data_IF_070897670758
#
_entry.id   IF_070897670758
#
_cell.length_a   1.000
_cell.length_b   1.000
_cell.length_c   1.000
_cell.angle_alpha   90.00
_cell.angle_beta   90.00
_cell.angle_gamma   90.00
#
_symmetry.space_group_name_H-M   'P 1'
#
loop_
_entity.id
_entity.type
_entity.pdbx_description
1 polymer ?
#
# COMPACT_ATOMS: atom_id res chain seq x y z
N UNK A 1 -43.08 -24.48 11.16
CA UNK A 1 -42.72 -24.00 9.29
C UNK A 1 -41.05 -24.44 9.29
N UNK A 2 -41.08 -25.66 8.93
CA UNK A 2 -39.53 -26.25 8.64
C UNK A 2 -39.12 -25.27 7.06
N UNK A 3 -38.23 -24.47 7.58
CA UNK A 3 -37.29 -23.87 5.92
C UNK A 3 -37.34 -24.65 4.91
N UNK A 4 -37.71 -24.88 3.77
CA UNK A 4 -37.39 -25.57 2.63
C UNK A 4 -36.00 -25.48 2.18
N UNK A 5 -35.15 -26.29 2.29
CA UNK A 5 -33.89 -26.47 1.98
C UNK A 5 -32.96 -26.71 2.95
N UNK A 6 -31.47 -26.67 2.76
CA UNK A 6 -30.56 -26.72 3.94
C UNK A 6 -30.45 -25.19 3.80
N UNK A 7 -31.18 -24.20 4.80
CA UNK A 7 -30.48 -23.20 4.36
C UNK A 7 -29.52 -22.44 5.33
N UNK A 8 -28.62 -23.02 6.19
CA UNK A 8 -27.87 -22.81 6.61
C UNK A 8 -26.58 -23.24 5.81
N UNK A 9 -26.28 -23.90 4.84
CA UNK A 9 -25.11 -23.86 3.64
C UNK A 9 -25.80 -22.60 2.86
N UNK A 10 -26.89 -22.71 2.24
CA UNK A 10 -27.16 -21.60 1.38
C UNK A 10 -26.57 -20.41 1.88
N UNK A 11 -26.99 -19.81 3.22
CA UNK A 11 -26.39 -18.91 4.39
C UNK A 11 -24.87 -18.57 4.24
N UNK A 12 -24.17 -19.69 4.73
CA UNK A 12 -22.99 -19.60 4.01
C UNK A 12 -22.34 -19.51 3.02
N UNK A 13 -22.75 -20.06 2.03
CA UNK A 13 -22.08 -19.77 0.52
C UNK A 13 -22.63 -18.23 0.15
N UNK A 14 -23.55 -17.65 0.29
CA UNK A 14 -23.83 -15.97 0.26
C UNK A 14 -22.74 -15.48 0.83
N UNK A 15 -22.42 -15.70 2.46
CA UNK A 15 -21.83 -14.97 3.28
C UNK A 15 -20.02 -15.41 2.84
N UNK A 16 -20.01 -16.04 1.95
CA UNK A 16 -18.57 -16.62 1.77
C UNK A 16 -18.63 -15.60 0.43
N UNK A 17 -19.16 -15.04 -0.74
CA UNK A 17 -19.65 -13.81 -1.57
C UNK A 17 -19.99 -14.87 -2.71
N UNK A 18 -20.69 -16.28 -2.97
CA UNK A 18 -20.97 -16.73 -3.95
C UNK A 18 -22.17 -17.07 -3.85
N UNK A 19 -22.86 -15.78 -4.72
CA UNK A 19 -24.69 -15.56 -4.55
C UNK A 19 -25.33 -16.44 -5.70
N UNK A 20 -24.42 -17.39 -6.56
CA UNK A 20 -25.00 -18.52 -7.08
C UNK A 20 -24.83 -19.73 -6.95
N UNK A 21 -25.48 -20.69 -6.86
CA UNK A 21 -24.99 -21.97 -7.20
C UNK A 21 -24.02 -22.42 -7.98
N UNK A 22 -24.22 -21.71 -9.43
CA UNK A 22 -22.76 -22.24 -10.46
C UNK A 22 -21.87 -21.75 -9.99
N UNK A 23 -21.59 -20.35 -9.51
CA UNK A 23 -20.42 -20.04 -8.91
C UNK A 23 -19.64 -20.68 -7.63
N UNK A 24 -20.44 -21.17 -6.68
CA UNK A 24 -20.14 -22.21 -5.80
C UNK A 24 -19.42 -23.24 -6.11
N UNK A 25 -20.10 -24.02 -7.20
CA UNK A 25 -19.59 -25.67 -7.52
C UNK A 25 -18.30 -25.21 -8.28
N UNK A 26 -18.22 -24.75 -8.58
CA UNK A 26 -17.14 -23.87 -9.78
C UNK A 26 -16.22 -23.98 -8.90
N UNK A 27 -16.24 -22.89 -7.74
CA UNK A 27 -15.25 -22.91 -6.63
C UNK A 27 -14.78 -24.45 -6.14
N UNK A 28 -15.67 -25.27 -6.00
CA UNK A 28 -15.47 -26.48 -5.14
C UNK A 28 -15.04 -27.73 -6.37
N UNK A 29 -15.44 -27.29 -7.59
CA UNK A 29 -14.60 -28.09 -8.45
C UNK A 29 -15.54 -29.75 -8.45
N UNK A 30 -17.14 -28.97 -8.63
CA UNK A 30 -18.14 -30.13 -8.80
C UNK A 30 -19.52 -29.41 -9.41
N UNK A 31 -20.37 -30.37 -9.64
CA UNK A 31 -21.38 -30.13 -11.00
C UNK A 31 -22.38 -28.97 -10.06
N UNK A 32 -23.24 -28.03 -10.53
CA UNK A 32 -24.49 -27.47 -9.98
C UNK A 32 -25.60 -28.47 -9.22
N UNK A 33 -25.72 -29.66 -10.03
CA UNK A 33 -26.94 -30.57 -9.35
C UNK A 33 -26.50 -30.96 -8.19
N UNK A 34 -25.17 -30.81 -7.57
CA UNK A 34 -24.47 -31.43 -6.77
C UNK A 34 -24.91 -30.85 -5.58
N UNK A 35 -24.93 -28.98 -5.67
CA UNK A 35 -24.57 -28.16 -4.99
C UNK A 35 -26.23 -27.79 -4.23
N UNK A 36 -27.35 -28.38 -5.55
CA UNK A 36 -28.65 -28.29 -5.25
C UNK A 36 -28.75 -29.18 -4.57
N UNK A 37 -28.24 -30.72 -4.83
CA UNK A 37 -28.55 -31.73 -3.97
C UNK A 37 -28.26 -31.15 -2.47
N UNK A 38 -26.92 -30.76 -2.17
CA UNK A 38 -26.89 -30.43 -0.91
C UNK A 38 -27.84 -29.17 0.01
N UNK A 39 -28.32 -28.25 -0.77
CA UNK A 39 -29.24 -26.80 -0.57
C UNK A 39 -30.46 -27.59 -0.55
N UNK A 40 -30.53 -29.10 -0.48
CA UNK A 40 -32.29 -29.61 -0.48
C UNK A 40 -32.49 -30.26 1.14
N UNK A 41 -33.56 -29.86 1.09
CA UNK A 41 -34.16 -30.30 2.40
C UNK A 41 -33.38 -31.77 3.35
N UNK A 42 -32.96 -32.59 2.39
CA UNK A 42 -32.57 -34.03 3.67
C UNK A 42 -30.72 -33.91 1.94
N UNK A 43 -29.82 -33.52 2.56
CA UNK A 43 -28.70 -33.06 2.06
C UNK A 43 -27.95 -34.35 2.20
N UNK A 44 -27.27 -35.41 1.58
CA UNK A 44 -26.64 -36.70 1.96
C UNK A 44 -25.25 -35.99 2.00
N UNK A 45 -24.53 -36.79 2.90
CA UNK A 45 -23.42 -36.42 3.80
C UNK A 45 -22.26 -36.31 2.46
N UNK A 46 -21.38 -35.23 2.68
CA UNK A 46 -20.25 -35.20 1.95
C UNK A 46 -19.11 -36.23 1.98
N UNK A 47 -18.32 -36.30 0.53
CA UNK A 47 -17.01 -37.15 0.59
C UNK A 47 -15.87 -36.82 1.76
N UNK A 48 -15.02 -37.09 2.40
CA UNK A 48 -13.91 -36.33 3.37
C UNK A 48 -13.44 -34.79 2.48
N UNK A 49 -12.61 -35.11 1.03
CA UNK A 49 -12.31 -34.09 0.14
C UNK A 49 -13.36 -33.16 0.27
N UNK A 50 -14.80 -33.13 -0.11
CA UNK A 50 -15.53 -32.07 -0.38
C UNK A 50 -15.92 -31.39 1.21
N UNK A 51 -16.25 -31.95 2.06
CA UNK A 51 -15.57 -31.64 3.23
C UNK A 51 -15.00 -30.64 3.64
N UNK A 52 -13.63 -30.94 3.19
CA UNK A 52 -12.53 -30.48 3.63
C UNK A 52 -12.78 -28.53 2.59
N UNK A 53 -12.91 -28.68 1.49
CA UNK A 53 -13.14 -27.64 0.54
C UNK A 53 -14.75 -26.71 0.69
N UNK A 54 -15.56 -27.24 1.51
CA UNK A 54 -16.43 -26.81 1.83
C UNK A 54 -16.16 -26.12 3.08
N UNK A 55 -15.95 -26.75 4.13
CA UNK A 55 -15.08 -26.28 5.07
C UNK A 55 -14.23 -24.85 5.20
N UNK A 56 -13.29 -24.50 3.91
CA UNK A 56 -12.37 -23.97 3.35
C UNK A 56 -12.79 -22.91 3.00
N UNK A 57 -13.73 -22.93 2.01
CA UNK A 57 -14.50 -21.75 0.84
C UNK A 57 -15.47 -21.11 2.39
N UNK A 58 -16.43 -21.86 3.37
CA UNK A 58 -17.06 -21.47 3.95
C UNK A 58 -16.82 -20.83 5.27
N UNK A 59 -15.31 -21.36 5.62
CA UNK A 59 -15.24 -21.01 7.02
C UNK A 59 -15.78 -21.80 8.02
N UNK A 60 -16.21 -22.88 8.32
CA UNK A 60 -17.59 -23.28 9.32
C UNK A 60 -17.70 -24.70 8.83
N UNK A 61 -17.73 -25.77 10.04
CA UNK A 61 -17.90 -27.10 9.95
C UNK A 61 -19.25 -27.47 9.49
N UNK A 62 -19.23 -28.83 8.95
CA UNK A 62 -20.28 -29.65 8.33
C UNK A 62 -21.62 -29.34 8.98
N UNK A 63 -21.89 -29.40 10.35
CA UNK A 63 -22.99 -29.52 11.24
C UNK A 63 -23.34 -28.11 11.19
N UNK A 64 -22.22 -26.82 11.44
CA UNK A 64 -22.81 -25.27 11.50
C UNK A 64 -23.12 -25.09 10.17
N UNK A 65 -22.92 -25.81 8.54
CA UNK A 65 -23.35 -26.22 7.27
C UNK A 65 -24.25 -26.46 6.99
N UNK A 66 -25.15 -27.20 8.14
CA UNK A 66 -26.46 -28.23 8.37
C UNK A 66 -26.52 -29.38 8.10
N UNK A 67 -25.24 -30.02 8.06
CA UNK A 67 -24.99 -31.20 7.57
C UNK A 67 -25.48 -31.95 8.52
N UNK A 68 -26.35 -33.62 8.81
CA UNK A 68 -25.96 -34.48 9.80
C UNK A 68 -25.31 -35.69 9.76
N UNK A 69 -24.49 -35.73 11.02
CA UNK A 69 -23.30 -36.52 10.88
C UNK A 69 -24.60 -38.29 10.67
N UNK A 70 -23.75 -38.99 9.86
CA UNK A 70 -24.24 -40.21 9.51
C UNK A 70 -24.40 -41.14 10.79
N UNK A 71 -25.28 -41.88 11.56
CA UNK A 71 -24.78 -42.97 12.39
C UNK A 71 -23.80 -44.19 12.24
N UNK A 72 -23.02 -44.33 13.24
CA UNK A 72 -21.89 -44.77 13.03
C UNK A 72 -20.54 -44.21 12.48
N UNK A 73 -20.43 -42.72 12.68
CA UNK A 73 -19.26 -42.16 12.70
C UNK A 73 -18.63 -41.28 13.64
N UNK A 74 -17.65 -41.42 14.57
CA UNK A 74 -17.22 -40.87 15.39
C UNK A 74 -17.23 -39.17 15.04
N UNK A 75 -17.49 -38.32 16.51
CA UNK A 75 -17.04 -37.02 15.94
C UNK A 75 -15.77 -36.52 15.52
N UNK A 76 -15.54 -36.00 14.96
CA UNK A 76 -13.59 -35.36 14.41
C UNK A 76 -13.64 -34.99 16.01
N UNK A 77 -12.78 -35.27 16.89
CA UNK A 77 -11.86 -34.29 18.19
C UNK A 77 -11.72 -33.15 17.32
N UNK A 78 -12.12 -32.33 17.70
CA UNK A 78 -11.65 -30.73 18.02
C UNK A 78 -9.99 -30.52 18.52
N UNK A 79 -9.64 -30.79 17.62
CA UNK A 79 -8.37 -30.26 17.80
C UNK A 79 -8.22 -28.89 18.76
N UNK A 80 -8.15 -28.98 19.76
CA UNK A 80 -7.75 -27.85 20.80
C UNK A 80 -6.54 -27.50 20.23
N UNK A 81 -6.09 -26.58 19.22
CA UNK A 81 -5.35 -25.77 18.94
C UNK A 81 -5.04 -24.65 20.24
N UNK A 82 -4.10 -25.04 20.73
CA UNK A 82 -3.33 -24.46 22.17
C UNK A 82 -3.00 -22.83 21.75
N UNK A 83 -3.38 -21.70 22.46
CA UNK A 83 -3.45 -20.51 22.21
C UNK A 83 -1.79 -20.47 22.50
N UNK A 84 -1.48 -20.29 20.81
CA UNK A 84 0.39 -19.59 21.14
C UNK A 84 -0.14 -18.40 22.23
N UNK A 85 0.84 -18.39 23.21
CA UNK A 85 0.93 -17.35 23.94
C UNK A 85 1.59 -15.87 23.16
N UNK A 86 0.47 -15.22 23.26
CA UNK A 86 1.27 -13.31 23.03
C UNK A 86 1.26 -12.86 24.04
N UNK A 87 2.62 -12.01 24.15
CA UNK A 87 2.94 -11.36 24.85
C UNK A 87 1.95 -10.24 25.61
N UNK A 88 1.49 -10.57 27.12
CA UNK A 88 0.10 -9.30 27.46
C UNK A 88 1.38 -8.13 27.61
N UNK A 89 0.54 -7.10 27.04
CA UNK A 89 -0.21 -6.07 27.68
C UNK A 89 -0.87 -5.91 29.23
N UNK A 90 -0.58 -5.31 30.29
CA UNK A 90 -1.45 -5.41 31.42
C UNK A 90 -2.81 -4.17 31.31
N UNK A 91 -3.95 -4.65 31.31
CA UNK A 91 -4.89 -4.09 31.87
C UNK A 91 -6.22 -4.42 31.62
N UNK A 92 -6.88 -5.04 33.04
CA UNK A 92 -8.18 -5.24 32.79
C UNK A 92 -8.81 -6.59 33.04
N UNK A 93 -8.90 -7.32 34.09
CA UNK A 93 -9.65 -8.82 34.36
C UNK A 93 -10.99 -8.53 34.10
N UNK A 94 -11.64 -9.16 33.25
CA UNK A 94 -12.91 -9.81 32.92
C UNK A 94 -12.43 -11.31 32.95
N UNK A 95 -13.01 -12.25 33.92
CA UNK A 95 -13.14 -13.69 33.86
C UNK A 95 -13.40 -14.44 32.51
N UNK A 96 -12.67 -14.75 31.93
CA UNK A 96 -13.45 -15.63 30.17
C UNK A 96 -13.74 -16.73 30.15
N UNK A 97 -15.24 -17.10 30.31
CA UNK A 97 -15.87 -17.97 30.23
C UNK A 97 -15.32 -18.80 28.89
N UNK A 98 -15.00 -19.91 28.63
CA UNK A 98 -14.71 -20.41 27.11
C UNK A 98 -15.86 -20.46 26.79
N UNK A 99 -16.59 -19.21 25.68
CA UNK A 99 -17.25 -19.81 25.10
C UNK A 99 -16.88 -20.29 23.57
N UNK A 100 -17.35 -21.23 23.63
CA UNK A 100 -16.98 -21.79 21.65
C UNK A 100 -18.01 -20.53 21.00
N UNK A 101 -17.35 -19.35 20.91
CA UNK A 101 -17.89 -18.66 19.94
C UNK A 101 -17.48 -18.96 18.42
N UNK A 102 -18.04 -19.68 17.44
CA UNK A 102 -18.11 -19.67 16.72
C UNK A 102 -18.94 -18.38 16.04
N UNK A 103 -17.71 -17.20 15.72
CA UNK A 103 -18.71 -16.04 15.94
C UNK A 103 -19.21 -16.16 14.49
N UNK A 104 -20.34 -15.66 14.16
CA UNK A 104 -21.12 -15.72 13.30
C UNK A 104 -20.21 -14.80 12.01
N UNK A 105 -20.31 -15.89 10.72
CA UNK A 105 -19.75 -15.02 9.99
C UNK A 105 -19.93 -14.10 9.42
N UNK A 106 -19.62 -12.72 9.05
CA UNK A 106 -19.97 -12.04 8.52
C UNK A 106 -20.67 -11.58 6.88
N UNK A 107 -21.79 -10.76 6.64
CA UNK A 107 -22.20 -11.25 5.00
C UNK A 107 -21.33 -10.43 4.48
N UNK A 108 -21.41 -10.80 2.76
CA UNK A 108 -20.70 -10.65 2.15
C UNK A 108 -20.73 -8.87 1.94
N UNK A 109 -21.31 -8.00 2.10
CA UNK A 109 -21.24 -6.28 1.88
C UNK A 109 -20.32 -5.78 2.90
N UNK A 110 -19.84 -6.46 4.21
CA UNK A 110 -18.78 -5.81 5.13
C UNK A 110 -17.52 -6.16 4.17
N UNK A 111 -17.53 -6.71 2.97
CA UNK A 111 -16.58 -6.44 1.95
C UNK A 111 -16.08 -5.49 1.47
N UNK A 112 -17.39 -5.17 0.59
CA UNK A 112 -17.22 -3.73 -0.16
C UNK A 112 -17.49 -2.48 0.69
N UNK A 113 -18.25 -2.44 2.19
CA UNK A 113 -18.09 -1.50 2.96
C UNK A 113 -16.15 -1.10 3.47
N UNK A 114 -16.00 -2.57 3.51
CA UNK A 114 -14.36 -1.92 4.27
C UNK A 114 -13.38 -1.57 3.04
N UNK A 115 -13.67 -2.11 1.78
CA UNK A 115 -12.94 -1.42 0.53
C UNK A 115 -13.46 -0.16 0.61
N UNK A 116 -14.38 0.39 0.45
CA UNK A 116 -15.03 1.50 0.14
C UNK A 116 -13.86 2.68 1.33
N UNK A 117 -14.07 2.30 2.56
CA UNK A 117 -13.42 3.37 3.39
C UNK A 117 -12.10 3.14 3.12
N UNK A 118 -11.30 2.00 2.62
CA UNK A 118 -9.80 2.28 2.32
C UNK A 118 -9.95 2.90 1.31
N UNK A 119 -10.62 3.18 0.17
CA UNK A 119 -10.82 3.81 -0.81
C UNK A 119 -10.82 5.33 -0.62
N UNK A 120 -11.56 6.05 0.42
CA UNK A 120 -11.66 7.25 0.85
C UNK A 120 -10.04 7.64 1.53
N UNK A 121 -9.52 6.70 2.73
CA UNK A 121 -8.67 7.07 2.90
C UNK A 121 -7.28 7.41 2.20
N UNK A 122 -7.22 6.67 1.17
CA UNK A 122 -6.58 6.86 -0.06
C UNK A 122 -6.61 8.11 -1.04
N UNK A 123 -7.74 8.28 -1.07
CA UNK A 123 -8.40 9.89 -1.45
C UNK A 123 -8.20 10.74 -0.34
N UNK A 124 -7.96 10.59 0.90
CA UNK A 124 -7.75 11.73 1.72
C UNK A 124 -5.70 12.08 1.47
N UNK A 125 -5.19 10.91 1.51
CA UNK A 125 -3.91 11.16 1.83
C UNK A 125 -3.23 12.27 1.24
N UNK A 126 -4.05 12.84 -0.28
CA UNK A 126 -3.61 13.96 -1.02
C UNK A 126 -3.77 14.91 0.08
N UNK A 127 -4.74 15.63 0.73
CA UNK A 127 -5.43 16.93 1.28
C UNK A 127 -5.56 16.69 3.18
N UNK A 128 -5.08 15.26 3.43
CA UNK A 128 -5.41 15.68 4.74
C UNK A 128 -3.24 15.30 5.47
N UNK A 129 -2.95 16.30 6.73
CA UNK A 129 -1.89 15.91 6.84
C UNK A 129 -1.80 14.64 7.41
N UNK A 130 -0.55 14.15 7.13
CA UNK A 130 -0.13 12.67 7.72
C UNK A 130 -0.40 12.01 8.89
N UNK A 131 0.03 12.71 9.94
CA UNK A 131 0.34 12.56 11.23
C UNK A 131 -2.04 12.55 11.87
N UNK A 132 -2.30 13.51 11.04
CA UNK A 132 -3.75 12.99 11.44
C UNK A 132 -4.18 11.80 10.49
N UNK A 133 -4.11 11.75 9.27
CA UNK A 133 -4.48 10.57 8.91
C UNK A 133 -4.23 8.65 9.24
N UNK A 134 -2.94 9.18 9.64
CA UNK A 134 -2.57 7.68 9.88
C UNK A 134 -3.11 6.83 11.43
N UNK A 135 -3.28 7.37 12.30
CA UNK A 135 -4.26 7.07 13.44
C UNK A 135 -5.49 6.25 12.66
N UNK A 136 -6.51 7.06 11.90
CA UNK A 136 -7.60 6.49 11.21
C UNK A 136 -7.08 5.20 10.89
N UNK A 137 -6.25 5.10 9.57
CA UNK A 137 -5.73 4.37 8.65
C UNK A 137 -5.28 3.22 9.73
N UNK A 138 -4.62 3.21 10.67
CA UNK A 138 -4.12 2.19 11.63
C UNK A 138 -5.33 1.39 12.14
N UNK A 139 -6.32 2.42 12.93
CA UNK A 139 -7.52 1.59 13.35
C UNK A 139 -8.40 1.14 12.35
N UNK A 140 -8.46 1.86 11.23
CA UNK A 140 -9.57 0.90 10.01
C UNK A 140 -8.25 -0.78 9.79
N UNK A 141 -7.13 -0.86 9.70
CA UNK A 141 -6.57 -1.85 9.49
C UNK A 141 -6.68 -2.71 11.13
N UNK A 142 -6.72 -2.48 11.78
CA UNK A 142 -7.18 -3.37 12.96
C UNK A 142 -8.08 -3.80 13.14
N UNK A 143 -9.60 -3.39 12.08
CA UNK A 143 -10.80 -3.69 12.07
C UNK A 143 -10.55 -4.33 10.92
N UNK A 144 -9.75 -4.59 9.86
CA UNK A 144 -9.58 -5.49 8.74
C UNK A 144 -9.23 -6.84 9.23
N UNK A 145 -8.24 -6.71 10.21
CA UNK A 145 -7.61 -7.85 11.13
C UNK A 145 -9.11 -9.00 11.83
N UNK A 146 -9.36 -7.46 12.42
CA UNK A 146 -10.54 -8.83 12.68
C UNK A 146 -11.66 -9.43 11.77
N UNK A 147 -12.07 -9.16 11.02
CA UNK A 147 -13.19 -8.77 9.70
C UNK A 147 -12.19 -9.89 8.85
N UNK A 148 -11.21 -10.40 8.95
CA UNK A 148 -10.06 -11.11 8.45
C UNK A 148 -10.64 -12.54 8.98
N UNK A 149 -10.83 -12.44 9.95
CA UNK A 149 -11.15 -14.10 11.08
C UNK A 149 -12.92 -13.74 11.26
N UNK A 150 -13.62 -12.84 10.68
CA UNK A 150 -15.00 -13.24 10.52
C UNK A 150 -15.55 -13.57 8.95
N UNK A 151 -14.70 -13.32 8.27
CA UNK A 151 -14.89 -13.63 6.85
C UNK A 151 -14.15 -14.86 6.29
N UNK A 152 -14.92 -15.69 5.16
CA UNK A 152 -14.34 -16.33 4.13
C UNK A 152 -14.66 -16.30 2.60
N UNK A 153 -14.14 -17.18 2.03
CA UNK A 153 -13.80 -17.33 0.74
C UNK A 153 -13.66 -15.82 0.00
N UNK A 154 -14.34 -15.91 -1.39
CA UNK A 154 -13.81 -14.50 -1.93
C UNK A 154 -14.80 -13.29 -0.92
N UNK A 155 -15.31 -13.39 -0.20
CA UNK A 155 -15.43 -12.03 0.66
C UNK A 155 -14.28 -11.81 2.00
N UNK A 156 -13.78 -12.84 1.82
CA UNK A 156 -12.18 -13.08 2.85
C UNK A 156 -10.95 -12.27 1.87
N UNK A 157 -10.90 -13.02 0.88
CA UNK A 157 -10.28 -12.32 -0.72
C UNK A 157 -10.41 -10.60 -0.92
N UNK A 158 -11.24 -10.57 -0.54
CA UNK A 158 -11.70 -9.27 -0.78
C UNK A 158 -11.59 -8.43 0.53
N UNK A 159 -11.55 -8.61 1.34
CA UNK A 159 -11.25 -7.83 2.56
C UNK A 159 -9.52 -7.97 2.34
N UNK A 160 -8.94 -8.78 2.47
CA UNK A 160 -7.97 -9.12 2.24
C UNK A 160 -6.84 -7.83 1.29
N UNK A 161 -7.71 -8.31 0.53
CA UNK A 161 -6.66 -7.09 -1.15
C UNK A 161 -6.94 -5.53 -0.19
N UNK A 162 -8.40 -5.51 0.28
CA UNK A 162 -8.14 -3.81 0.87
C UNK A 162 -7.45 -3.42 2.62
N UNK A 163 -7.14 -4.30 2.92
CA UNK A 163 -6.51 -4.55 4.14
C UNK A 163 -4.52 -4.39 3.50
N UNK A 164 -4.11 -5.26 2.44
CA UNK A 164 -3.20 -4.97 2.45
C UNK A 164 -3.05 -3.40 1.79
N UNK A 165 -3.94 -2.98 0.80
CA UNK A 165 -3.86 -1.28 0.56
C UNK A 165 -4.29 -0.72 1.29
N UNK A 166 -4.56 -0.80 3.00
CA UNK A 166 -4.74 -0.33 4.12
C UNK A 166 -3.19 -0.12 4.47
N UNK A 167 -2.66 -1.00 4.66
CA UNK A 167 -1.40 -1.38 5.08
C UNK A 167 -0.33 -0.79 4.40
N UNK A 168 -0.52 -0.71 3.02
CA UNK A 168 0.23 -0.08 2.22
C UNK A 168 0.33 1.62 2.34
N UNK A 169 -0.99 1.98 2.28
CA UNK A 169 -1.18 3.73 3.18
C UNK A 169 -0.72 3.80 3.86
N UNK A 170 -0.25 2.95 5.12
CA UNK A 170 0.03 3.21 6.40
C UNK A 170 1.95 3.30 6.20
N UNK A 171 1.79 1.82 5.53
CA UNK A 171 3.98 2.29 5.64
C UNK A 171 4.23 3.03 4.70
N UNK A 172 3.50 3.71 3.72
CA UNK A 172 4.11 5.21 2.81
C UNK A 172 4.04 6.11 3.45
N UNK A 173 2.80 6.33 4.54
CA UNK A 173 2.81 7.61 5.57
C UNK A 173 4.49 7.34 6.30
N UNK A 174 4.57 6.52 7.21
CA UNK A 174 5.35 6.04 8.47
C UNK A 174 6.65 6.85 7.14
N UNK A 175 6.81 5.97 5.90
CA UNK A 175 8.08 6.46 5.51
C UNK A 175 8.48 7.65 5.03
N UNK A 176 7.84 7.68 3.71
CA UNK A 176 7.91 9.45 3.01
C UNK A 176 7.20 10.43 4.40
N UNK A 177 6.28 10.65 5.34
CA UNK A 177 6.23 11.86 5.81
C UNK A 177 6.27 11.88 6.83
N UNK A 178 6.56 10.45 7.90
CA UNK A 178 7.13 10.60 8.96
C UNK A 178 8.22 10.30 9.34
N UNK A 179 9.35 9.92 8.54
CA UNK A 179 10.31 9.51 8.40
C UNK A 179 10.62 8.73 10.17
N UNK A 180 9.89 7.23 9.55
CA UNK A 180 10.40 6.48 10.38
C UNK A 180 9.88 5.19 9.85
N UNK A 181 11.23 4.53 9.46
CA UNK A 181 11.31 3.88 8.49
C UNK A 181 11.45 2.02 9.22
N UNK A 182 11.85 2.67 10.55
CA UNK A 182 11.21 0.83 11.00
C UNK A 182 10.09 0.29 11.24
N UNK A 183 9.06 1.37 11.66
CA UNK A 183 7.44 1.03 11.46
C UNK A 183 7.33 0.53 10.50
N UNK A 184 7.60 1.83 9.57
CA UNK A 184 7.16 1.52 8.08
C UNK A 184 7.59 0.44 7.65
N UNK A 185 8.79 -0.69 7.51
CA UNK A 185 9.51 -1.97 7.79
C UNK A 185 8.17 -2.95 7.95
N UNK A 186 8.23 -2.76 9.47
CA UNK A 186 7.00 -3.40 10.21
C UNK A 186 5.88 -3.62 9.26
N UNK A 187 4.78 -2.26 9.19
CA UNK A 187 4.09 -2.15 8.63
C UNK A 187 3.82 -2.81 7.32
N UNK A 188 4.76 -2.69 6.20
CA UNK A 188 4.85 -2.89 5.02
C UNK A 188 4.98 -4.32 5.32
N UNK A 189 5.60 -5.14 5.92
CA UNK A 189 5.36 -6.49 6.00
C UNK A 189 3.82 -7.00 6.12
N UNK A 190 2.95 -6.58 7.02
CA UNK A 190 2.00 -6.74 7.68
C UNK A 190 1.24 -6.75 6.25
N UNK A 191 1.38 -5.93 5.25
CA UNK A 191 0.78 -5.14 4.05
C UNK A 191 0.81 -6.65 2.90
N UNK A 192 2.67 -7.28 3.26
CA UNK A 192 3.27 -8.04 2.17
C UNK A 192 2.05 -9.52 2.83
N UNK A 193 1.71 -9.56 4.03
CA UNK A 193 1.26 -11.07 4.15
C UNK A 193 -0.34 -10.84 4.48
N UNK A 194 -0.89 -9.85 4.05
CA UNK A 194 -2.20 -9.49 3.86
C UNK A 194 -2.45 -9.69 2.47
N UNK A 195 -1.19 -9.40 1.20
CA UNK A 195 -1.32 -9.72 -0.06
C UNK A 195 -1.68 -10.95 -0.51
N UNK A 196 -0.59 -11.84 0.35
CA UNK A 196 -0.68 -13.22 0.48
C UNK A 196 -1.84 -13.75 0.71
N UNK A 197 -2.36 -13.42 1.54
CA UNK A 197 -3.97 -13.68 1.91
C UNK A 197 -4.76 -13.99 0.91
N UNK A 198 -5.05 -12.32 0.51
CA UNK A 198 -5.40 -12.15 -1.05
C UNK A 198 -5.10 -13.16 -2.18
N UNK A 199 -4.09 -13.80 -2.49
CA UNK A 199 -3.50 -14.18 -3.30
C UNK A 199 -3.06 -12.85 -4.71
N UNK A 200 -2.99 -11.91 -4.30
CA UNK A 200 -2.92 -10.74 -4.73
C UNK A 200 -1.68 -10.35 -5.07
N UNK A 201 -0.97 -10.46 -6.74
CA UNK A 201 0.25 -10.40 -7.22
C UNK A 201 0.76 -9.08 -6.88
N UNK A 202 -0.10 -8.28 -7.55
CA UNK A 202 0.24 -6.94 -8.13
C UNK A 202 0.18 -5.33 -6.77
N UNK A 203 -0.98 -5.97 -5.37
CA UNK A 203 -0.50 -4.83 -4.59
C UNK A 203 1.10 -6.17 -3.80
N UNK A 204 0.61 -6.96 -3.55
CA UNK A 204 2.46 -7.91 -3.32
C UNK A 204 3.79 -7.16 -3.83
N UNK A 205 3.76 -6.72 -5.57
CA UNK A 205 4.67 -6.29 -6.39
C UNK A 205 4.90 -4.79 -5.71
N UNK A 206 3.62 -4.06 -5.51
CA UNK A 206 3.42 -2.46 -4.75
C UNK A 206 3.76 -2.45 -3.31
N UNK A 207 3.71 -3.44 -2.58
CA UNK A 207 4.40 -3.44 -1.34
C UNK A 207 5.73 -3.82 -1.28
N UNK A 208 6.27 -4.82 -2.34
CA UNK A 208 7.59 -4.91 -2.07
C UNK A 208 8.66 -4.07 -2.64
N UNK A 209 8.41 -2.88 -3.82
CA UNK A 209 9.18 -2.20 -4.35
C UNK A 209 8.77 -1.11 -3.40
N UNK A 210 7.81 -0.40 -2.64
CA UNK A 210 7.58 -0.09 -1.43
C UNK A 210 8.95 -0.28 -0.59
N UNK A 211 9.29 -1.45 -0.30
CA UNK A 211 10.40 -1.53 0.88
C UNK A 211 11.22 -1.66 0.65
N UNK A 212 11.29 -1.82 -0.76
CA UNK A 212 12.62 -1.05 -1.58
C UNK A 212 13.21 0.25 -1.37
N UNK A 213 12.39 1.20 -0.99
CA UNK A 213 12.66 2.43 -0.51
C UNK A 213 13.89 2.70 0.71
N UNK A 214 13.66 1.85 1.34
CA UNK A 214 14.02 1.58 3.24
C UNK A 214 15.39 1.69 3.14
N UNK A 215 16.00 0.64 2.23
CA UNK A 215 17.68 0.25 2.15
C UNK A 215 18.11 1.23 1.12
N UNK A 216 17.26 1.44 0.14
CA UNK A 216 17.92 2.50 -0.76
C UNK A 216 17.84 4.30 -0.30
N UNK A 217 17.33 4.29 0.49
CA UNK A 217 17.44 5.34 1.51
C UNK A 217 18.91 5.41 2.27
N UNK A 218 19.14 4.00 2.61
CA UNK A 218 20.11 4.13 3.70
C UNK A 218 21.69 3.80 2.70
N UNK A 219 21.41 3.86 1.65
CA UNK A 219 22.42 3.59 0.55
C UNK A 219 23.03 1.95 0.90
N UNK A 220 22.00 1.65 1.06
CA UNK A 220 22.24 -0.30 0.72
C UNK A 220 21.49 -0.87 -0.48
N UNK A 221 22.88 -0.65 -1.71
CA UNK A 221 21.94 -1.16 -2.93
C UNK A 221 21.86 -2.74 -2.96
N UNK A 222 22.10 -3.32 -2.52
CA UNK A 222 22.19 -4.66 -2.73
C UNK A 222 20.71 -5.22 -2.06
N UNK A 223 20.75 -4.64 -0.83
CA UNK A 223 19.33 -5.01 -0.28
C UNK A 223 17.89 -4.02 -0.99
N UNK A 224 18.80 -3.10 -1.34
CA UNK A 224 17.39 -2.67 -2.43
C UNK A 224 16.96 -3.41 -3.56
N UNK A 225 18.33 -3.83 -4.49
CA UNK A 225 17.83 -4.56 -5.40
C UNK A 225 17.56 -6.13 -5.43
N UNK A 226 17.53 -6.35 -4.60
CA UNK A 226 16.51 -7.98 -4.15
C UNK A 226 15.59 -7.55 -3.94
N UNK A 227 14.67 -6.35 -3.05
CA UNK A 227 13.61 -5.99 -2.86
C UNK A 227 13.09 -5.67 -4.34
N UNK A 228 13.65 -5.30 -4.99
CA UNK A 228 12.74 -4.78 -6.58
C UNK A 228 13.04 -5.78 -7.59
N UNK A 229 14.26 -6.79 -7.48
CA UNK A 229 13.82 -8.53 -8.16
C UNK A 229 12.48 -8.72 -7.80
N UNK A 230 12.07 -9.05 -6.19
CA UNK A 230 10.81 -9.69 -5.72
C UNK A 230 10.18 -9.17 -6.37
N UNK A 231 9.57 -7.62 -6.43
CA UNK A 231 8.80 -6.85 -6.55
C UNK A 231 8.29 -7.03 -8.29
N UNK A 232 9.29 -7.14 -9.21
CA UNK A 232 9.30 -7.69 -10.88
C UNK A 232 8.96 -8.93 -10.71
N UNK A 233 9.36 -9.99 -9.91
CA UNK A 233 8.46 -11.20 -9.88
C UNK A 233 6.94 -11.26 -9.88
N UNK A 234 6.58 -10.38 -8.89
CA UNK A 234 5.63 -10.62 -9.00
C UNK A 234 4.64 -9.73 -9.74
N UNK A 235 4.99 -9.08 -10.08
CA UNK A 235 4.15 -7.94 -11.54
C UNK A 235 4.08 -8.87 -12.48
N UNK A 236 5.13 -9.72 -12.80
CA UNK A 236 5.00 -10.82 -13.85
C UNK A 236 3.76 -11.66 -13.85
N UNK A 237 3.39 -12.11 -12.64
CA UNK A 237 2.35 -13.24 -12.18
C UNK A 237 1.12 -12.18 -12.24
N UNK A 238 1.12 -11.29 -11.88
CA UNK A 238 -0.27 -10.23 -11.93
C UNK A 238 -0.50 -9.53 -13.04
N UNK A 239 -0.16 -9.74 -14.35
CA UNK A 239 -0.36 -9.25 -15.42
C UNK A 239 -0.54 -7.26 -15.33
N UNK A 240 0.29 -6.73 -14.40
CA UNK A 240 0.92 -5.26 -14.75
C UNK A 240 0.79 -4.43 -16.26
N UNK A 241 0.16 -3.39 -15.86
CA UNK A 241 -0.19 -2.37 -16.61
C UNK A 241 1.31 -1.82 -17.12
N UNK A 242 1.71 -1.22 -17.86
CA UNK A 242 2.96 0.03 -18.87
C UNK A 242 2.90 1.03 -17.54
N UNK A 243 2.27 1.26 -16.90
CA UNK A 243 2.41 2.32 -15.88
C UNK A 243 3.28 2.01 -14.85
N UNK A 244 2.67 0.60 -14.54
CA UNK A 244 3.23 -0.25 -13.26
C UNK A 244 4.40 -0.92 -13.37
N UNK A 245 4.82 -0.94 -14.28
CA UNK A 245 6.16 -1.50 -14.80
C UNK A 245 7.25 -0.21 -14.93
N UNK A 246 6.41 0.99 -15.34
CA UNK A 246 7.30 2.32 -15.29
C UNK A 246 7.67 2.76 -14.22
N UNK A 247 6.60 2.47 -13.47
CA UNK A 247 6.79 2.60 -11.44
C UNK A 247 7.85 1.94 -11.34
N UNK A 248 7.79 0.66 -10.85
CA UNK A 248 9.34 -0.23 -10.95
C UNK A 248 10.58 0.40 -11.38
N UNK A 249 10.38 0.76 -12.57
CA UNK A 249 11.59 1.27 -13.50
C UNK A 249 12.57 2.57 -12.28
N UNK A 250 11.11 3.42 -12.18
CA UNK A 250 11.39 4.57 -11.45
C UNK A 250 12.27 4.34 -9.92
N UNK A 251 11.24 3.26 -9.25
CA UNK A 251 11.82 3.28 -7.69
C UNK A 251 12.99 2.60 -8.06
N UNK A 252 13.69 1.66 -8.95
CA UNK A 252 15.00 1.06 -9.00
C UNK A 252 15.47 2.20 -9.34
N UNK A 253 15.36 3.06 -10.17
CA UNK A 253 16.30 4.43 -10.60
C UNK A 253 16.30 4.98 -9.41
N UNK A 254 15.42 5.73 -8.25
CA UNK A 254 15.59 6.74 -7.42
C UNK A 254 16.74 5.46 -6.58
N UNK A 255 16.96 4.55 -6.54
CA UNK A 255 16.98 3.81 -5.31
C UNK A 255 18.76 4.01 -6.13
N UNK A 256 18.85 3.44 -7.46
CA UNK A 256 20.30 3.60 -7.64
C UNK A 256 21.14 4.69 -7.68
N UNK A 257 20.28 5.83 -7.62
CA UNK A 257 20.30 7.36 -7.95
C UNK A 257 21.25 7.57 -6.43
N UNK A 258 20.18 7.26 -5.38
CA UNK A 258 21.00 7.26 -4.29
C UNK A 258 21.96 6.39 -3.37
N UNK A 259 22.18 5.56 -4.38
CA UNK A 259 23.50 4.96 -4.25
C UNK A 259 24.48 5.33 -5.08
N UNK A 260 24.34 6.45 -5.66
CA UNK A 260 25.43 7.29 -6.68
C UNK A 260 25.43 6.09 -8.09
N UNK A 261 24.80 5.35 -8.59
CA UNK A 261 25.05 5.01 -9.78
C UNK A 261 23.75 5.55 -10.70
N UNK A 262 24.21 6.92 -10.80
CA UNK A 262 23.15 7.85 -11.81
C UNK A 262 23.07 6.84 -13.62
N UNK A 263 24.04 6.86 -13.93
CA UNK A 263 24.29 6.17 -15.72
C UNK A 263 23.27 4.76 -15.25
N UNK A 264 23.06 4.40 -14.36
CA UNK A 264 22.20 3.03 -14.44
C UNK A 264 20.84 3.42 -14.15
N UNK A 265 20.45 3.92 -13.55
CA UNK A 265 19.22 4.90 -13.05
C UNK A 265 18.67 5.76 -14.20
N UNK A 266 19.47 6.84 -14.91
CA UNK A 266 19.38 7.02 -16.44
C UNK A 266 18.72 6.40 -17.43
N UNK A 267 19.21 4.58 -17.29
CA UNK A 267 18.82 4.08 -18.53
C UNK A 267 17.44 3.34 -18.19
N UNK A 268 17.48 3.19 -16.25
CA UNK A 268 16.20 2.97 -16.06
C UNK A 268 15.29 3.91 -16.43
N UNK A 269 15.30 5.10 -16.19
CA UNK A 269 14.53 5.67 -16.35
C UNK A 269 13.88 6.07 -18.26
N UNK A 270 15.04 5.69 -18.96
CA UNK A 270 14.61 5.48 -20.12
C UNK A 270 13.87 4.71 -20.69
N UNK A 271 14.09 3.47 -19.79
CA UNK A 271 13.49 1.85 -20.55
C UNK A 271 11.51 2.13 -19.89
N UNK A 272 11.87 3.06 -18.97
CA UNK A 272 10.52 3.47 -18.22
C UNK A 272 9.70 4.40 -19.33
N UNK A 273 10.35 5.86 -19.81
CA UNK A 273 9.47 6.60 -20.46
C UNK A 273 8.82 5.61 -21.92
N UNK A 274 9.84 4.43 -22.53
CA UNK A 274 9.48 3.89 -23.67
C UNK A 274 8.54 2.95 -23.29
N UNK A 275 8.40 2.46 -22.32
CA UNK A 275 7.43 1.19 -22.22
C UNK A 275 5.86 2.15 -21.63
N UNK A 276 6.20 3.05 -21.17
CA UNK A 276 5.22 3.98 -21.54
C UNK A 276 4.41 4.58 -22.50
N UNK A 277 5.44 4.55 -23.64
CA UNK A 277 5.00 5.01 -24.96
C UNK A 277 4.57 3.65 -25.72
N UNK A 278 4.99 2.52 -25.21
CA UNK A 278 4.69 1.62 -25.88
C UNK A 278 3.21 0.76 -25.68
N UNK A 279 2.50 1.39 -24.27
CA UNK A 279 1.36 1.10 -24.05
C UNK A 279 1.31 -0.06 -23.59
N UNK A 280 0.17 -0.70 -22.70
CA UNK A 280 -0.49 -2.24 -22.70
C UNK A 280 -1.80 -2.13 -22.58
N UNK A 281 -2.12 -3.80 -22.78
CA UNK A 281 -3.52 -3.65 -23.13
C UNK A 281 -4.09 -3.84 -21.48
N UNK A 282 -3.64 -4.14 -20.73
CA UNK A 282 -3.37 -4.06 -19.30
C UNK A 282 -3.83 -2.73 -18.24
N UNK A 283 -5.23 -3.14 -17.87
CA UNK A 283 -5.25 -0.98 -17.02
C UNK A 283 -4.82 -1.21 -15.99
N UNK A 284 -4.09 0.21 -15.44
CA UNK A 284 -3.84 0.53 -13.91
C UNK A 284 -4.81 0.26 -13.25
N UNK A 285 -4.24 -0.39 -11.70
CA UNK A 285 -5.30 -0.90 -10.80
C UNK A 285 -5.82 0.56 -10.36
N UNK A 286 -6.76 0.74 -10.06
CA UNK A 286 -7.31 2.35 -9.60
C UNK A 286 -6.66 2.58 -7.76
N UNK A 287 -6.59 1.60 -7.57
CA UNK A 287 -5.67 1.96 -5.93
C UNK A 287 -3.73 2.61 -6.64
N UNK A 288 -2.79 2.47 -7.66
CA UNK A 288 -1.67 2.64 -7.95
C UNK A 288 -2.06 4.42 -8.28
N UNK A 289 -2.21 5.08 -7.42
CA UNK A 289 -3.46 6.74 -7.98
C UNK A 289 -1.83 7.61 -7.72
N UNK A 290 -0.53 7.19 -7.10
CA UNK A 290 0.36 7.72 -7.47
C UNK A 290 1.28 7.88 -8.17
N UNK A 291 1.08 7.32 -9.17
CA UNK A 291 2.05 7.02 -10.60
C UNK A 291 1.78 8.04 -11.86
N UNK A 292 2.76 8.87 -12.50
CA UNK A 292 1.83 9.63 -13.90
C UNK A 292 3.60 9.34 -14.75
N UNK A 293 3.21 9.77 -15.71
CA UNK A 293 4.22 10.51 -16.78
C UNK A 293 5.16 11.73 -16.39
N UNK A 294 4.31 12.53 -15.66
CA UNK A 294 5.29 14.38 -15.32
C UNK A 294 5.44 12.95 -13.35
N UNK A 295 5.43 12.07 -12.79
CA UNK A 295 6.32 11.65 -11.66
C UNK A 295 7.30 10.93 -12.09
N UNK A 296 7.40 10.34 -13.22
CA UNK A 296 8.39 9.82 -13.70
C UNK A 296 9.72 10.87 -14.11
N UNK A 297 9.18 12.00 -15.13
CA UNK A 297 9.68 12.81 -15.13
C UNK A 297 10.50 14.09 -14.13
N UNK A 298 10.02 13.69 -13.17
CA UNK A 298 10.44 14.10 -11.66
C UNK A 298 11.57 13.21 -11.44
N UNK A 299 11.78 12.17 -11.52
CA UNK A 299 12.09 10.88 -11.08
C UNK A 299 13.65 11.18 -12.03
N UNK A 300 13.64 11.72 -13.14
CA UNK A 300 14.46 11.68 -14.16
C UNK A 300 15.22 12.62 -13.79
N UNK A 301 14.04 14.27 -13.69
CA UNK A 301 15.15 15.55 -12.89
C UNK A 301 15.72 15.29 -12.00
N UNK A 302 15.64 14.45 -11.10
CA UNK A 302 16.43 14.67 -10.03
C UNK A 302 17.87 13.63 -10.32
N UNK A 303 18.04 12.19 -11.20
CA UNK A 303 18.51 11.77 -11.73
C UNK A 303 19.38 12.70 -12.13
N UNK A 304 18.95 13.28 -13.28
CA UNK A 304 19.93 14.18 -13.79
C UNK A 304 20.84 15.37 -12.94
N UNK A 305 20.11 15.94 -12.27
CA UNK A 305 20.97 16.71 -11.04
C UNK A 305 21.90 16.09 -10.65
N UNK A 306 21.51 14.75 -9.77
CA UNK A 306 22.48 14.16 -8.94
C UNK A 306 23.46 13.50 -9.93
N UNK A 307 23.44 13.28 -11.32
CA UNK A 307 24.09 12.90 -12.31
C UNK A 307 25.26 14.16 -13.22
N UNK A 308 25.01 15.30 -12.05
CA UNK A 308 25.68 16.70 -13.16
C UNK A 308 25.22 17.21 -13.94
N UNK A 309 23.72 16.91 -14.58
CA UNK A 309 23.40 17.32 -16.22
C UNK A 309 22.35 18.29 -16.30
N UNK A 310 23.14 19.60 -15.30
CA UNK A 310 22.27 20.58 -14.73
C UNK A 310 21.52 21.27 -15.56
N UNK A 311 21.96 21.61 -16.93
CA UNK A 311 21.21 22.28 -17.81
C UNK A 311 19.65 21.21 -18.27
N UNK A 312 19.78 19.82 -18.55
CA UNK A 312 18.92 18.84 -18.69
C UNK A 312 18.01 18.75 -17.71
N UNK A 313 18.26 18.90 -15.94
CA UNK A 313 17.97 18.62 -15.29
C UNK A 313 16.76 20.10 -15.11
N UNK A 314 17.16 21.09 -15.37
CA UNK A 314 17.01 22.45 -14.95
C UNK A 314 15.33 22.17 -16.04
N UNK A 315 15.58 21.57 -17.09
CA UNK A 315 14.80 21.58 -18.28
C UNK A 315 13.42 20.90 -17.73
N UNK A 316 14.30 19.71 -17.61
CA UNK A 316 13.17 18.70 -17.29
C UNK A 316 11.99 18.42 -15.94
N UNK A 317 12.43 19.18 -14.90
CA UNK A 317 12.03 19.57 -13.64
C UNK A 317 10.68 21.02 -14.19
N UNK A 318 11.42 22.03 -14.93
CA UNK A 318 10.67 23.19 -15.43
C UNK A 318 8.97 22.57 -16.06
N UNK A 319 9.48 21.59 -17.06
CA UNK A 319 8.33 20.96 -18.01
C UNK A 319 7.53 20.04 -17.00
N UNK A 320 8.14 19.53 -16.26
CA UNK A 320 7.04 18.64 -14.91
C UNK A 320 6.23 19.64 -14.27
N UNK A 321 6.41 20.98 -13.93
CA UNK A 321 5.72 22.22 -13.16
C UNK A 321 4.62 22.03 -14.02
N UNK A 322 4.83 22.32 -15.37
CA UNK A 322 3.61 22.46 -16.36
C UNK A 322 2.83 22.20 -16.71
N UNK A 323 3.19 20.44 -16.33
CA UNK A 323 2.09 19.34 -16.47
C UNK A 323 2.20 18.52 -14.79
N UNK A 324 1.90 18.82 -13.77
CA UNK A 324 1.77 18.22 -12.82
C UNK A 324 0.09 19.32 -12.53
N UNK A 325 -0.90 18.66 -11.89
CA UNK A 325 -2.04 18.99 -11.46
C UNK A 325 -1.97 19.90 -10.40
N UNK A 326 -2.47 20.65 -10.01
CA UNK A 326 -2.90 21.89 -9.30
C UNK A 326 -3.03 21.07 -7.65
N UNK A 327 -3.75 20.23 -7.64
CA UNK A 327 -3.75 19.24 -6.50
C UNK A 327 -2.81 18.43 -5.92
N UNK A 328 -1.54 17.99 -6.81
CA UNK A 328 -0.21 17.56 -6.64
C UNK A 328 0.77 18.36 -5.71
N UNK A 329 0.16 19.04 -4.38
CA UNK A 329 0.95 19.88 -3.56
C UNK A 329 2.38 19.60 -3.10
N UNK A 330 2.40 18.45 -2.68
CA UNK A 330 3.02 17.29 -1.93
C UNK A 330 4.91 17.48 -3.18
N UNK A 331 4.31 16.95 -4.19
CA UNK A 331 5.13 16.68 -5.58
C UNK A 331 5.86 17.98 -6.35
N UNK A 332 4.78 19.41 -5.94
CA UNK A 332 5.07 20.45 -6.33
C UNK A 332 6.23 20.91 -5.35
N UNK A 333 6.27 20.89 -4.26
CA UNK A 333 7.43 21.12 -3.28
C UNK A 333 8.68 20.63 -3.57
N UNK A 334 8.22 18.68 -3.82
CA UNK A 334 9.70 18.34 -4.27
C UNK A 334 10.82 19.04 -5.72
N UNK A 335 9.27 19.03 -6.57
CA UNK A 335 10.17 19.65 -7.85
C UNK A 335 10.77 20.91 -7.64
N UNK A 336 10.20 22.00 -6.63
CA UNK A 336 10.77 23.18 -6.45
C UNK A 336 12.28 23.00 -5.40
N UNK A 337 11.87 22.52 -4.58
CA UNK A 337 13.57 21.45 -3.73
C UNK A 337 14.47 21.19 -4.71
N UNK A 338 14.17 20.25 -5.85
CA UNK A 338 15.32 19.67 -6.82
C UNK A 338 15.63 20.96 -7.74
N UNK A 339 14.78 21.91 -8.35
CA UNK A 339 15.06 23.23 -8.93
C UNK A 339 16.09 24.20 -7.82
N UNK A 340 15.43 24.19 -6.58
CA UNK A 340 16.76 24.96 -6.27
C UNK A 340 18.18 24.38 -6.15
N UNK A 341 18.27 23.03 -5.90
CA UNK A 341 19.11 21.91 -5.94
C UNK A 341 19.93 21.93 -7.14
N UNK A 342 19.48 22.73 -8.45
CA UNK A 342 20.29 22.72 -9.89
C UNK A 342 20.39 24.44 -9.92
N UNK A 343 19.96 24.81 -9.07
CA UNK A 343 20.77 25.98 -9.17
C UNK A 343 21.35 26.43 -8.51
N UNK A 344 21.95 26.21 -6.96
CA UNK A 344 22.86 25.95 -5.99
C UNK A 344 24.19 25.32 -6.46
N UNK A 345 23.96 23.81 -7.53
CA UNK A 345 25.18 23.56 -8.44
C UNK A 345 25.79 24.18 -9.23
N UNK A 346 24.28 25.44 -9.99
CA UNK A 346 24.98 25.58 -11.31
C UNK A 346 25.91 27.06 -10.79
N UNK A 347 25.71 27.22 -9.41
CA UNK A 347 27.00 28.59 -9.20
C UNK A 347 25.30 30.00 -9.15
N UNK A 348 24.27 29.67 -9.01
CA UNK A 348 23.31 30.54 -9.04
C UNK A 348 22.51 30.85 -7.53
N UNK A 349 23.21 31.15 -6.92
CA UNK A 349 22.17 31.51 -5.37
C UNK A 349 21.58 31.73 -4.95
N UNK A 350 21.23 33.17 -5.96
CA UNK A 350 19.87 33.68 -5.84
C UNK A 350 18.67 33.27 -6.56
N UNK A 351 18.64 32.53 -7.72
CA UNK A 351 17.90 31.79 -7.97
C UNK A 351 17.26 30.22 -7.28
N UNK A 352 18.49 30.07 -6.80
CA UNK A 352 18.18 28.71 -5.42
C UNK A 352 16.95 29.07 -4.62
N UNK A 353 17.77 30.31 -3.79
CA UNK A 353 16.99 30.83 -2.92
C UNK A 353 15.70 31.11 -3.66
N UNK A 354 15.44 32.01 -4.61
CA UNK A 354 13.71 31.85 -5.11
C UNK A 354 13.37 30.40 -5.06
N UNK A 355 13.74 29.41 -5.86
CA UNK A 355 12.73 28.39 -5.34
C UNK A 355 12.84 27.21 -4.36
N UNK A 356 13.84 27.17 -3.60
CA UNK A 356 13.55 27.07 -2.08
C UNK A 356 12.56 27.75 -1.36
N UNK A 357 12.17 28.99 -1.27
CA UNK A 357 11.20 30.04 -0.74
C UNK A 357 9.67 29.64 -1.57
N UNK A 358 9.76 29.18 -3.01
CA UNK A 358 8.75 28.74 -3.28
C UNK A 358 8.30 27.41 -2.91
N UNK A 359 9.36 26.44 -2.61
CA UNK A 359 8.92 25.01 -2.15
C UNK A 359 8.63 25.69 -0.43
N UNK A 360 8.87 26.45 0.13
CA UNK A 360 8.50 26.84 2.00
C UNK A 360 6.93 27.18 1.70
N UNK A 361 6.90 27.97 0.70
CA UNK A 361 5.46 28.59 0.65
C UNK A 361 4.38 27.28 -0.03
N UNK A 362 4.61 26.37 -0.02
CA UNK A 362 4.12 25.19 -0.84
C UNK A 362 3.72 24.00 0.70
N UNK A 363 4.81 24.30 1.52
CA UNK A 363 5.11 23.36 2.62
C UNK A 363 4.21 24.50 3.98
N UNK A 364 3.79 25.71 3.87
CA UNK A 364 3.22 26.74 4.79
C UNK A 364 1.45 25.53 4.14
N UNK A 365 1.20 25.56 2.90
CA UNK A 365 -0.46 24.70 2.52
C UNK A 365 0.00 23.13 2.92
N UNK A 366 0.95 22.39 2.48
CA UNK A 366 0.56 20.65 3.02
C UNK A 366 2.43 20.63 3.08
N UNK A 367 2.07 20.42 4.77
CA UNK A 367 3.49 20.09 5.31
C UNK A 367 4.09 18.46 4.66
N UNK A 368 5.44 18.48 4.34
CA UNK A 368 6.07 17.34 4.04
C UNK A 368 7.64 17.19 4.31
N UNK A 369 7.84 16.03 5.08
CA UNK A 369 9.09 16.57 5.27
C UNK A 369 10.51 15.72 4.44
N UNK A 370 10.07 15.15 3.59
CA UNK A 370 11.08 14.93 2.55
C UNK A 370 11.42 16.49 1.72
N UNK A 371 10.28 16.81 1.25
CA UNK A 371 10.44 18.61 1.07
C UNK A 371 11.27 19.44 1.92
N UNK A 372 11.26 19.50 3.21
CA UNK A 372 12.01 20.12 4.41
C UNK A 372 12.92 19.64 4.44
N UNK A 373 13.44 18.60 3.79
CA UNK A 373 14.58 17.68 3.77
C UNK A 373 15.41 18.38 2.22
N UNK A 374 15.29 18.85 1.70
CA UNK A 374 15.60 19.12 0.12
C UNK A 374 15.95 20.09 0.28
N UNK A 375 14.89 21.42 1.06
CA UNK A 375 15.37 22.83 1.34
C UNK A 375 16.70 23.41 2.55
N UNK A 376 16.68 22.00 3.26
CA UNK A 376 17.74 22.05 3.88
C UNK A 376 19.16 21.43 3.52
N UNK A 377 19.05 20.86 2.10
CA UNK A 377 20.34 20.12 1.43
C UNK A 377 20.80 21.47 0.12
N UNK A 378 19.47 22.13 0.13
CA UNK A 378 19.73 23.51 -0.79
C UNK A 378 20.95 24.45 -0.01
N UNK A 379 20.24 24.50 1.52
CA UNK A 379 20.62 25.86 2.10
C UNK A 379 22.36 25.19 3.39
N UNK A 380 22.49 23.91 2.68
CA UNK A 380 24.11 23.82 3.23
C UNK A 380 24.98 23.95 1.80
N UNK A 381 24.52 23.27 1.12
CA UNK A 381 25.01 23.97 -0.82
C UNK A 381 25.41 25.45 -0.65
N UNK A 382 24.46 26.19 -0.07
CA UNK A 382 24.84 27.83 -0.09
C UNK A 382 25.36 28.16 1.22
N UNK A 383 26.19 27.31 1.71
CA UNK A 383 27.23 27.87 2.64
C UNK A 383 28.42 28.96 2.52
N UNK A 384 29.05 28.97 1.26
CA UNK A 384 30.11 29.76 0.79
C UNK A 384 29.00 30.61 0.58
N UNK A 385 28.03 31.12 0.40
CA UNK A 385 26.98 32.07 0.01
C UNK A 385 26.06 33.21 1.63
N UNK A 386 26.61 32.57 2.54
CA UNK A 386 26.06 32.87 3.48
C UNK A 386 26.02 34.20 4.08
N UNK A 387 26.53 35.11 3.56
CA UNK A 387 26.51 36.24 3.88
C UNK A 387 25.82 37.28 2.96
N UNK A 388 25.57 36.41 1.36
CA UNK A 388 24.51 37.39 0.68
C UNK A 388 23.03 37.38 1.55
N UNK A 389 22.56 38.82 0.91
CA UNK A 389 21.15 38.39 1.29
C UNK A 389 20.20 37.76 1.36
N UNK A 390 20.45 37.27 -0.06
CA UNK A 390 18.77 36.14 -0.16
C UNK A 390 19.16 34.89 0.27
N UNK A 391 20.49 34.72 1.09
CA UNK A 391 20.83 33.55 2.09
C UNK A 391 19.84 33.40 3.19
N UNK A 392 20.04 34.97 3.83
CA UNK A 392 19.61 35.48 4.93
C UNK A 392 18.38 35.49 4.79
N UNK A 393 17.79 35.76 3.89
CA UNK A 393 16.32 35.97 3.76
C UNK A 393 15.62 34.55 3.67
N UNK A 394 15.88 33.48 3.02
CA UNK A 394 16.40 32.41 3.43
C UNK A 394 16.02 31.76 4.42
N UNK A 395 16.88 31.96 5.37
CA UNK A 395 17.33 31.54 6.81
C UNK A 395 16.34 32.29 7.55
N UNK A 396 15.63 33.49 7.56
CA UNK A 396 14.84 34.14 8.34
C UNK A 396 13.07 33.71 8.01
N UNK A 397 13.30 32.63 6.79
CA UNK A 397 12.26 32.25 6.77
C UNK A 397 12.06 30.80 6.77
N UNK A 398 13.14 29.92 6.55
CA UNK A 398 13.56 28.84 7.57
C UNK A 398 13.52 28.36 9.24
N UNK A 399 13.97 29.28 9.60
CA UNK A 399 14.10 29.59 10.93
C UNK A 399 13.00 30.31 11.53
N UNK A 400 11.75 31.17 11.09
CA UNK A 400 10.93 31.74 11.20
C UNK A 400 10.14 30.81 12.46
N UNK A 401 9.41 31.61 13.22
CA UNK A 401 8.57 30.59 14.34
C UNK A 401 7.46 29.70 13.75
N UNK A 402 6.99 29.78 13.18
CA UNK A 402 5.92 29.24 12.15
C UNK A 402 6.63 27.68 12.18
N UNK A 403 7.49 28.25 11.00
CA UNK A 403 8.28 26.71 10.37
C UNK A 403 8.89 26.18 11.69
N UNK A 404 9.81 27.06 12.49
CA UNK A 404 10.33 25.59 13.80
C UNK A 404 9.45 25.44 14.53
N UNK A 405 8.17 25.72 15.08
CA UNK A 405 7.24 25.48 15.80
C UNK A 405 6.67 24.21 15.17
N UNK A 406 6.26 23.84 13.87
CA UNK A 406 5.71 23.14 13.51
C UNK A 406 7.09 21.95 13.27
N UNK A 407 8.08 22.37 12.83
CA UNK A 407 9.39 21.28 12.69
C UNK A 407 9.78 20.65 14.19
N UNK A 408 9.38 21.20 15.26
CA UNK A 408 9.45 20.79 16.82
C UNK A 408 8.28 20.14 17.63
N UNK A 409 6.98 20.45 16.99
CA UNK A 409 5.58 20.15 17.68
C UNK A 409 5.27 18.68 17.19
N UNK A 410 6.31 17.59 16.05
CA UNK A 410 5.89 16.33 15.92
C UNK A 410 7.00 15.34 15.98
#
# INVERSE_FOLDING_TARGET
>A
MRPAGNTKLKSARVAAGYHTQQAFAEALGVGVRQVRRWESDNPPWPHPDLQQRLTHLTGQDMEALGFTIPLGRDHPSTQRRYPAVAPRSAGSHLSTVPSRSTAPMQPASVASDYASVTRSHRGLYRSVTPANLHPAVMAHADLGCALLSETAGQTRRTVATALAETWLLAGRIEFFDLREPDDAGATLLRALQAAGEADDSLIGSAVLAHTAFIPGWAGEREAAAERMVAARTYARRGSASAEFWAWLDAVEAECETRCGNTRTALHLIRHAEDTLAAGSEHPTPPWMDWFSAARLAAFKGNTQLKAGHLPQARATLLGVLEQLPATEDKQRTVVYGDLAAVEAAAGQPEEACRYACLALDQLEITWYATGMERIREVRRALAPHQHDQWVKDLDERLYGWATTVSALAR
#
